data_IF_221183248177
#
_entry.id   IF_221183248177
#
_cell.length_a   1.000
_cell.length_b   1.000
_cell.length_c   1.000
_cell.angle_alpha   90.00
_cell.angle_beta   90.00
_cell.angle_gamma   90.00
#
_symmetry.space_group_name_H-M   'P 1'
#
loop_
_entity.id
_entity.type
_entity.pdbx_description
1 polymer ?
#
# COMPACT_ATOMS: atom_id res chain seq x y z
N UNK A 1 -36.66 24.30 13.41
CA UNK A 1 -35.23 23.83 13.73
C UNK A 1 -35.03 22.55 12.36
N UNK A 2 -34.17 22.91 11.89
CA UNK A 2 -33.74 21.84 10.61
C UNK A 2 -34.14 20.50 10.72
N UNK A 3 -34.36 20.26 10.13
CA UNK A 3 -35.07 18.89 8.87
C UNK A 3 -33.65 17.81 9.16
N UNK A 4 -32.30 18.85 8.71
CA UNK A 4 -31.28 18.31 9.00
C UNK A 4 -30.31 18.11 10.48
N UNK A 5 -30.85 18.31 11.57
CA UNK A 5 -30.60 17.51 12.60
C UNK A 5 -30.90 16.43 13.25
N UNK A 6 -32.14 16.24 12.94
CA UNK A 6 -33.14 15.23 13.19
C UNK A 6 -32.45 14.32 12.25
N UNK A 7 -32.67 14.48 11.30
CA UNK A 7 -32.07 12.99 10.14
C UNK A 7 -30.63 12.21 10.80
N UNK A 8 -29.42 13.30 11.28
CA UNK A 8 -28.76 12.79 11.55
C UNK A 8 -28.47 12.49 13.33
N UNK A 9 -29.29 12.78 13.44
CA UNK A 9 -29.23 12.52 14.83
C UNK A 9 -29.85 10.90 14.60
N UNK A 10 -30.98 10.74 13.95
CA UNK A 10 -31.43 9.23 13.98
C UNK A 10 -30.22 8.09 13.08
N UNK A 11 -29.69 8.90 12.18
CA UNK A 11 -27.99 8.02 11.53
C UNK A 11 -27.20 8.03 12.86
N UNK A 12 -27.17 8.48 13.65
CA UNK A 12 -26.06 8.49 14.94
C UNK A 12 -26.61 7.36 15.63
N UNK A 13 -28.30 7.37 16.24
CA UNK A 13 -28.25 6.18 17.14
C UNK A 13 -28.86 4.71 16.37
N UNK A 14 -28.41 4.43 15.27
CA UNK A 14 -28.75 3.60 14.40
C UNK A 14 -26.97 2.68 14.28
N UNK A 15 -26.18 3.53 13.78
CA UNK A 15 -24.39 2.85 13.65
C UNK A 15 -24.16 2.94 15.28
N UNK A 16 -24.04 1.77 15.90
CA UNK A 16 -23.29 1.35 16.87
C UNK A 16 -22.13 0.63 16.51
N UNK A 17 -21.14 1.05 15.26
CA UNK A 17 -20.02 0.47 14.97
C UNK A 17 -18.83 1.56 14.74
N UNK A 18 -18.45 2.08 15.34
CA UNK A 18 -17.23 3.19 14.99
C UNK A 18 -15.81 2.51 14.97
N UNK A 19 -15.72 1.44 13.58
CA UNK A 19 -14.99 1.10 12.98
C UNK A 19 -13.33 2.27 12.89
N UNK A 20 -12.10 2.35 12.82
CA UNK A 20 -11.84 2.98 12.66
C UNK A 20 -10.78 3.07 11.38
N UNK A 21 -10.58 4.20 11.15
CA UNK A 21 -10.41 4.30 9.28
C UNK A 21 -10.33 3.23 8.87
N UNK A 22 -11.23 3.11 7.88
CA UNK A 22 -11.37 1.96 6.66
C UNK A 22 -10.17 2.58 5.04
N UNK A 23 -9.37 1.47 5.52
CA UNK A 23 -8.64 1.38 4.42
C UNK A 23 -10.01 0.43 3.24
N UNK A 24 -9.45 0.45 2.09
CA UNK A 24 -10.51 0.38 0.73
C UNK A 24 -10.89 -1.18 0.82
N UNK A 25 -11.65 -1.84 2.23
CA UNK A 25 -11.40 -3.13 2.15
C UNK A 25 -13.02 -3.63 2.12
N UNK A 26 -14.08 -2.81 1.80
CA UNK A 26 -15.72 -3.34 1.47
C UNK A 26 -15.54 -3.90 -0.16
N UNK A 27 -15.49 -4.66 -0.31
CA UNK A 27 -16.64 -5.30 -1.60
C UNK A 27 -15.91 -6.96 -1.86
N UNK A 28 -17.57 -7.07 -2.12
CA UNK A 28 -17.99 -8.21 -3.58
C UNK A 28 -19.13 -8.56 -2.90
N UNK A 29 -20.60 -8.89 -3.51
CA UNK A 29 -21.47 -9.38 -4.25
C UNK A 29 -22.99 -9.32 -3.83
N UNK A 30 -23.64 -9.31 -5.00
CA UNK A 30 -25.06 -9.62 -5.78
C UNK A 30 -26.19 -10.19 -4.35
N UNK A 31 -27.55 -9.92 -4.73
CA UNK A 31 -28.37 -9.36 -3.90
C UNK A 31 -29.11 -9.89 -3.24
N UNK A 32 -29.96 -9.49 -1.99
CA UNK A 32 -30.90 -10.17 -1.80
C UNK A 32 -31.94 -9.42 -0.78
N UNK A 33 -33.34 -9.79 -1.18
CA UNK A 33 -33.94 -8.52 -0.16
C UNK A 33 -34.68 -8.74 1.30
N UNK A 34 -35.19 -8.09 2.09
CA UNK A 34 -34.41 -8.43 3.77
C UNK A 34 -36.40 -8.79 4.07
N UNK A 35 -36.20 -8.95 5.15
CA UNK A 35 -37.24 -8.77 6.34
C UNK A 35 -37.26 -7.86 7.73
N UNK A 36 -38.11 -7.20 8.01
CA UNK A 36 -38.19 -6.26 9.18
C UNK A 36 -38.56 -7.15 10.08
N UNK A 37 -38.26 -5.97 11.26
CA UNK A 37 -38.77 -6.03 13.02
C UNK A 37 -38.08 -5.28 14.04
N UNK A 38 -38.51 -4.63 14.47
CA UNK A 38 -38.12 -3.40 15.72
C UNK A 38 -38.22 -3.54 16.96
N UNK A 39 -37.49 -3.09 18.12
CA UNK A 39 -37.72 -2.34 19.27
C UNK A 39 -36.86 -2.11 19.88
N UNK A 40 -37.44 -0.29 20.38
CA UNK A 40 -36.99 0.08 21.53
C UNK A 40 -36.19 0.34 22.51
N UNK A 41 -35.32 1.45 22.71
CA UNK A 41 -34.73 1.45 24.19
C UNK A 41 -34.52 2.61 24.44
N UNK A 42 -34.76 3.86 25.31
CA UNK A 42 -33.75 5.25 25.58
C UNK A 42 -32.56 4.64 26.82
N UNK A 43 -32.16 5.29 27.20
CA UNK A 43 -31.68 6.82 27.55
C UNK A 43 -29.79 6.94 27.29
N UNK A 44 -29.89 8.62 27.52
CA UNK A 44 -29.02 9.07 28.64
C UNK A 44 -28.14 10.69 27.76
N UNK A 45 -28.46 11.35 28.98
CA UNK A 45 -27.56 12.37 29.42
C UNK A 45 -26.22 13.18 28.78
N UNK A 46 -26.46 14.27 28.49
CA UNK A 46 -25.60 15.85 28.05
C UNK A 46 -24.44 15.69 29.11
N UNK A 47 -23.12 15.75 29.07
CA UNK A 47 -22.32 16.16 29.70
C UNK A 47 -20.94 17.23 28.63
N UNK A 48 -20.50 18.28 28.82
CA UNK A 48 -20.00 19.65 28.10
C UNK A 48 -18.99 18.73 27.34
N UNK A 49 -18.72 19.61 26.25
CA UNK A 49 -17.30 19.76 25.54
C UNK A 49 -16.20 20.46 26.08
N UNK A 50 -15.09 20.75 26.15
CA UNK A 50 -13.89 21.95 26.17
C UNK A 50 -13.27 21.63 25.75
N UNK A 51 -13.13 22.49 24.95
CA UNK A 51 -11.33 22.59 23.64
C UNK A 51 -10.17 22.81 24.54
N UNK A 52 -8.82 22.44 24.26
CA UNK A 52 -8.30 23.35 23.26
C UNK A 52 -7.01 23.37 22.45
N UNK A 53 -6.43 24.23 22.76
CA UNK A 53 -5.62 25.06 20.72
C UNK A 53 -4.72 24.24 20.29
N UNK A 54 -4.18 24.83 19.46
CA UNK A 54 -2.92 24.28 18.57
C UNK A 54 -1.58 24.62 19.11
N UNK A 55 -1.02 23.42 19.15
CA UNK A 55 0.72 23.22 18.86
C UNK A 55 1.19 23.71 17.59
N UNK A 56 2.10 24.68 17.53
CA UNK A 56 2.81 24.95 16.32
C UNK A 56 3.81 23.93 16.22
N UNK A 57 4.23 23.22 14.57
CA UNK A 57 5.31 22.07 14.93
C UNK A 57 6.67 22.18 13.82
N UNK A 58 7.67 22.34 14.02
CA UNK A 58 8.69 22.09 13.74
C UNK A 58 8.96 21.04 12.37
N UNK A 59 9.28 21.93 10.90
CA UNK A 59 9.47 21.08 9.82
C UNK A 59 10.73 20.77 9.49
N UNK A 60 11.42 21.87 9.69
CA UNK A 60 13.12 21.95 9.32
C UNK A 60 13.75 21.19 8.86
N UNK A 61 13.58 19.84 9.67
CA UNK A 61 14.76 18.19 9.32
C UNK A 61 14.47 17.41 8.58
N UNK A 62 13.13 17.17 8.49
CA UNK A 62 12.22 16.37 7.29
C UNK A 62 12.44 16.71 5.99
N UNK A 63 12.46 17.80 5.69
CA UNK A 63 12.47 18.82 4.38
C UNK A 63 13.86 17.96 3.59
N UNK A 64 15.11 18.26 4.31
CA UNK A 64 16.36 18.05 4.10
C UNK A 64 16.33 16.35 3.44
N UNK A 65 15.70 15.71 3.93
CA UNK A 65 15.86 13.76 4.03
C UNK A 65 15.42 14.05 2.56
N UNK A 66 13.81 14.40 2.56
CA UNK A 66 12.80 14.37 1.09
C UNK A 66 13.48 14.88 0.15
N UNK A 67 14.55 15.61 0.13
CA UNK A 67 15.32 16.45 -1.44
C UNK A 67 16.72 15.50 -1.74
N UNK A 68 17.27 15.00 -0.82
CA UNK A 68 18.63 14.28 -1.30
C UNK A 68 17.72 12.61 -1.80
N UNK A 69 16.43 12.66 -1.23
CA UNK A 69 16.23 10.98 -1.85
C UNK A 69 15.59 11.16 -3.13
N UNK A 70 14.81 12.67 -3.48
CA UNK A 70 13.73 12.56 -4.64
C UNK A 70 15.10 12.51 -6.03
N UNK A 71 16.58 12.86 -5.73
CA UNK A 71 17.38 13.22 -6.58
C UNK A 71 18.03 11.51 -6.81
N UNK A 72 17.84 10.64 -6.17
CA UNK A 72 18.29 9.26 -6.38
C UNK A 72 17.13 8.46 -7.18
N UNK A 73 16.04 8.75 -7.43
CA UNK A 73 14.74 8.38 -8.11
C UNK A 73 14.65 8.78 -9.20
N UNK A 74 15.62 9.79 -9.17
CA UNK A 74 15.48 10.66 -11.56
C UNK A 74 16.84 9.93 -12.07
N UNK A 75 16.07 9.46 -13.56
CA UNK A 75 16.74 9.06 -13.94
C UNK A 75 17.84 9.88 -14.59
N UNK A 76 19.46 9.38 -14.17
CA UNK A 76 20.77 10.02 -14.45
C UNK A 76 20.62 10.58 -16.00
N UNK A 77 20.25 11.81 -16.43
CA UNK A 77 20.36 11.94 -17.91
C UNK A 77 21.59 11.40 -18.21
N UNK A 78 21.86 9.64 -18.61
CA UNK A 78 23.31 9.32 -19.04
C UNK A 78 22.99 7.66 -19.24
N UNK A 79 21.91 6.82 -19.75
CA UNK A 79 21.37 5.85 -19.90
C UNK A 79 20.61 6.10 -21.26
N UNK A 80 20.43 6.92 -22.07
CA UNK A 80 19.54 6.92 -23.18
C UNK A 80 21.22 7.19 -24.26
N UNK A 81 22.33 7.14 -24.06
CA UNK A 81 23.18 7.29 -25.28
C UNK A 81 24.17 6.51 -24.80
N UNK A 82 24.07 4.88 -25.22
CA UNK A 82 25.09 4.18 -25.66
C UNK A 82 24.58 2.41 -25.83
N UNK A 83 24.48 3.11 -27.05
CA UNK A 83 24.03 2.18 -28.21
C UNK A 83 24.29 3.08 -29.33
N UNK A 84 25.67 3.28 -29.74
CA UNK A 84 25.93 3.69 -31.14
C UNK A 84 27.41 4.39 -30.85
N UNK A 85 28.57 3.61 -31.99
CA UNK A 85 30.08 3.55 -31.71
C UNK A 85 30.76 2.50 -30.87
N UNK A 86 30.48 1.56 -31.10
CA UNK A 86 31.48 0.65 -31.33
C UNK A 86 32.37 0.54 -32.16
N UNK A 87 33.06 1.11 -32.96
CA UNK A 87 34.15 0.91 -34.09
C UNK A 87 35.08 1.63 -34.40
N UNK A 88 36.80 1.72 -34.37
CA UNK A 88 37.88 1.85 -34.33
C UNK A 88 38.27 2.66 -33.04
N UNK A 89 39.77 2.50 -32.65
CA UNK A 89 40.97 1.87 -33.61
C UNK A 89 41.85 1.68 -32.24
N UNK A 90 43.26 1.04 -31.97
CA UNK A 90 44.00 0.25 -31.43
C UNK A 90 44.95 1.70 -32.16
N UNK A 91 46.08 1.92 -30.88
CA UNK A 91 47.10 1.97 -30.89
C UNK A 91 47.79 2.73 -29.69
N UNK A 92 49.53 2.05 -29.17
CA UNK A 92 49.80 2.11 -27.97
C UNK A 92 50.78 3.41 -28.37
N UNK A 93 50.92 4.16 -27.37
CA UNK A 93 52.87 4.64 -27.33
C UNK A 93 53.21 4.98 -25.44
N UNK A 94 54.17 4.99 -25.39
CA UNK A 94 54.48 4.86 -23.86
C UNK A 94 55.60 6.54 -24.01
N UNK A 95 55.30 7.35 -22.93
CA UNK A 95 55.89 8.30 -22.30
C UNK A 95 55.97 8.60 -20.65
N UNK A 96 57.23 8.59 -20.29
CA UNK A 96 57.51 9.01 -18.62
C UNK A 96 57.55 10.22 -18.22
N UNK A 97 57.22 10.58 -17.08
CA UNK A 97 57.88 11.59 -16.04
C UNK A 97 56.95 12.93 -16.03
N UNK A 98 56.86 13.35 -14.66
CA UNK A 98 56.26 14.76 -14.35
C UNK A 98 55.50 14.46 -13.13
N UNK A 99 55.98 14.15 -11.80
CA UNK A 99 55.20 14.56 -10.60
C UNK A 99 55.10 15.76 -10.10
N UNK A 100 54.45 17.00 -10.26
CA UNK A 100 54.47 18.31 -9.79
C UNK A 100 53.13 18.73 -10.40
N UNK A 101 51.90 18.99 -10.58
CA UNK A 101 51.45 20.04 -10.49
C UNK A 101 49.72 19.47 -10.16
N UNK A 102 49.82 18.50 -9.06
CA UNK A 102 48.37 18.14 -8.46
C UNK A 102 47.79 19.40 -7.45
N UNK A 103 48.38 19.91 -6.98
CA UNK A 103 48.20 20.80 -6.05
C UNK A 103 47.39 22.77 -6.40
N UNK A 104 48.21 22.77 -7.42
CA UNK A 104 47.69 23.81 -8.16
C UNK A 104 46.52 23.65 -9.11
N UNK A 105 46.43 22.32 -9.52
CA UNK A 105 44.84 21.94 -10.64
C UNK A 105 43.88 21.75 -9.09
N UNK A 106 44.16 21.27 -8.11
CA UNK A 106 43.23 21.07 -7.10
C UNK A 106 42.69 22.39 -6.02
N UNK A 107 43.23 23.51 -6.14
CA UNK A 107 43.14 24.66 -5.98
C UNK A 107 42.59 25.76 -7.04
N UNK A 108 42.43 25.07 -8.35
CA UNK A 108 41.94 25.55 -9.86
C UNK A 108 40.48 25.23 -9.66
N UNK A 109 39.93 23.80 -9.18
CA UNK A 109 38.45 22.91 -9.08
C UNK A 109 38.44 23.44 -8.04
N UNK A 110 38.97 23.88 -6.51
CA UNK A 110 37.96 23.94 -5.04
C UNK A 110 37.60 25.83 -5.89
N UNK A 111 38.24 26.80 -6.76
CA UNK A 111 37.93 28.02 -6.91
C UNK A 111 37.09 28.23 -7.94
N UNK A 112 36.89 27.16 -8.59
CA UNK A 112 35.58 26.94 -9.79
C UNK A 112 34.42 26.63 -8.94
N UNK A 113 34.66 25.64 -7.83
CA UNK A 113 33.38 25.34 -7.09
C UNK A 113 32.73 26.45 -5.97
N UNK A 114 32.98 27.73 -6.02
CA UNK A 114 31.96 28.77 -5.49
C UNK A 114 32.01 29.69 -6.40
N UNK A 115 31.31 29.86 -7.27
CA UNK A 115 30.02 30.60 -7.97
C UNK A 115 28.71 29.98 -7.48
N UNK A 116 28.35 30.67 -6.22
CA UNK A 116 26.77 30.91 -5.79
C UNK A 116 26.09 29.91 -5.87
N UNK A 117 26.30 29.04 -4.59
CA UNK A 117 25.08 28.34 -3.88
C UNK A 117 23.96 29.24 -3.82
N UNK A 118 23.23 28.80 -4.80
CA UNK A 118 21.93 29.98 -4.61
C UNK A 118 21.08 28.81 -3.73
N UNK A 119 20.41 29.73 -2.95
CA UNK A 119 18.90 29.39 -2.55
C UNK A 119 18.24 28.75 -3.46
N UNK A 120 17.46 28.11 -3.24
CA UNK A 120 16.39 26.96 -4.40
C UNK A 120 16.91 25.86 -5.88
N UNK A 121 17.30 24.83 -4.83
CA UNK A 121 17.29 23.33 -5.51
C UNK A 121 16.55 22.83 -4.80
N UNK A 122 14.57 23.02 -3.95
CA UNK A 122 13.64 22.59 -3.87
C UNK A 122 12.95 22.17 -4.96
N UNK A 123 12.96 20.45 -5.43
CA UNK A 123 12.70 20.00 -5.98
C UNK A 123 10.99 20.03 -5.41
N UNK A 124 10.03 20.57 -6.54
CA UNK A 124 8.50 20.63 -5.71
C UNK A 124 8.35 19.03 -6.11
N UNK A 125 7.78 18.56 -5.08
CA UNK A 125 7.25 16.95 -4.65
C UNK A 125 6.59 16.06 -6.14
N UNK A 126 5.36 17.76 -6.04
CA UNK A 126 4.80 17.29 -7.21
C UNK A 126 5.50 16.95 -9.01
N UNK A 127 6.29 17.89 -9.14
CA UNK A 127 7.34 17.76 -10.25
C UNK A 127 8.07 16.32 -10.20
N UNK A 128 8.63 15.70 -8.67
CA UNK A 128 9.20 14.00 -8.42
C UNK A 128 7.78 13.40 -8.82
N UNK A 129 7.34 13.84 -8.17
CA UNK A 129 6.01 12.43 -8.35
C UNK A 129 5.64 11.90 -10.17
N UNK A 130 5.76 13.37 -10.94
CA UNK A 130 5.43 13.42 -12.26
C UNK A 130 6.36 12.46 -13.12
N UNK A 131 8.33 12.79 -12.47
CA UNK A 131 9.01 12.52 -13.00
C UNK A 131 9.10 10.95 -12.69
N UNK A 132 8.79 10.33 -11.75
CA UNK A 132 8.23 9.15 -11.22
C UNK A 132 7.46 8.32 -12.09
N UNK A 133 6.19 8.94 -12.10
CA UNK A 133 5.12 8.64 -12.86
C UNK A 133 5.70 8.80 -14.70
N UNK A 134 6.85 8.67 -15.21
CA UNK A 134 7.14 9.38 -16.13
C UNK A 134 6.58 10.32 -17.02
N UNK A 135 5.90 11.12 -16.39
CA UNK A 135 4.77 12.46 -16.45
C UNK A 135 6.02 13.65 -16.73
N UNK A 136 6.09 14.57 -17.78
CA UNK A 136 6.24 15.84 -17.88
C UNK A 136 5.09 16.62 -17.68
N UNK A 137 4.13 16.69 -17.53
CA UNK A 137 2.62 16.83 -17.48
C UNK A 137 2.09 16.02 -16.84
N UNK A 138 0.53 16.38 -15.75
CA UNK A 138 -0.28 15.69 -15.18
C UNK A 138 -1.66 15.90 -16.12
N UNK A 139 -2.06 14.43 -16.63
CA UNK A 139 -2.88 14.08 -17.28
C UNK A 139 -4.66 14.02 -16.58
N UNK A 140 -5.85 14.40 -17.72
CA UNK A 140 -6.74 14.41 -16.86
C UNK A 140 -6.90 13.03 -16.47
N UNK A 141 -8.09 12.51 -15.51
CA UNK A 141 -8.74 11.20 -15.06
C UNK A 141 -9.06 10.51 -16.41
N UNK A 142 -9.99 10.97 -17.36
CA UNK A 142 -10.57 10.22 -18.65
C UNK A 142 -9.55 9.70 -19.43
N UNK A 143 -8.07 11.01 -19.61
CA UNK A 143 -7.28 10.64 -20.95
C UNK A 143 -6.29 8.98 -20.48
N UNK A 144 -6.25 9.11 -18.99
CA UNK A 144 -5.89 8.04 -18.02
C UNK A 144 -6.87 6.52 -18.33
N UNK A 145 -8.19 6.85 -18.10
CA UNK A 145 -9.21 5.67 -17.68
C UNK A 145 -9.76 5.04 -19.38
N UNK A 146 -9.57 6.08 -20.34
CA UNK A 146 -9.91 5.65 -21.77
C UNK A 146 -8.76 4.86 -21.99
N UNK A 147 -7.45 4.72 -21.81
CA UNK A 147 -6.64 3.56 -22.26
C UNK A 147 -6.80 2.32 -21.82
N UNK A 148 -8.31 1.67 -20.96
CA UNK A 148 -8.12 0.86 -20.30
C UNK A 148 -9.79 0.48 -20.45
N UNK A 149 -10.75 0.76 -20.73
CA UNK A 149 -11.91 0.75 -21.20
C UNK A 149 -12.54 2.22 -21.68
N UNK A 150 -13.96 2.03 -22.91
CA UNK A 150 -14.68 2.66 -22.50
C UNK A 150 -14.98 3.70 -21.80
N UNK A 151 -15.31 4.90 -21.33
CA UNK A 151 -15.98 5.57 -20.09
C UNK A 151 -17.60 4.99 -19.54
N UNK A 152 -18.26 4.45 -20.15
CA UNK A 152 -19.59 3.65 -19.66
C UNK A 152 -19.32 2.45 -19.35
N UNK A 153 -17.65 1.85 -19.38
CA UNK A 153 -17.67 0.73 -18.83
C UNK A 153 -16.95 0.47 -17.80
N UNK A 154 -16.48 1.90 -16.76
CA UNK A 154 -16.06 1.80 -15.53
C UNK A 154 -16.86 2.12 -14.44
N UNK A 155 -16.84 0.56 -13.60
CA UNK A 155 -17.52 0.60 -12.24
C UNK A 155 -16.68 1.05 -11.16
N UNK A 156 -17.18 1.49 -10.09
CA UNK A 156 -16.48 1.43 -8.82
C UNK A 156 -16.86 0.24 -8.19
N UNK A 157 -15.62 -0.12 -7.31
CA UNK A 157 -15.45 -1.52 -7.22
C UNK A 157 -14.97 -1.18 -5.41
N UNK A 158 -14.50 -0.24 -5.09
CA UNK A 158 -13.94 0.09 -3.55
C UNK A 158 -14.27 1.22 -3.48
N UNK A 159 -14.09 1.88 -1.93
CA UNK A 159 -13.65 3.06 -1.44
C UNK A 159 -12.78 2.88 -0.42
N UNK A 160 -12.46 3.87 0.05
CA UNK A 160 -11.09 3.94 1.45
C UNK A 160 -11.20 5.19 2.04
N UNK A 161 -11.09 5.57 3.15
CA UNK A 161 -10.69 6.99 3.48
C UNK A 161 -9.97 8.15 2.82
N UNK A 162 -8.99 7.70 2.01
CA UNK A 162 -8.40 8.56 0.99
C UNK A 162 -8.12 8.29 -0.41
N UNK A 163 -9.72 7.77 -1.07
CA UNK A 163 -9.90 7.41 -2.10
C UNK A 163 -10.52 6.41 -2.72
N UNK A 164 -11.11 6.33 -3.93
CA UNK A 164 -11.81 5.62 -4.54
C UNK A 164 -11.16 4.41 -5.14
N UNK A 165 -11.67 3.15 -5.67
CA UNK A 165 -11.39 2.37 -6.54
C UNK A 165 -12.33 1.90 -8.15
N UNK A 166 -11.81 2.01 -8.94
CA UNK A 166 -12.47 1.57 -10.25
C UNK A 166 -11.80 0.56 -11.15
N UNK A 167 -13.09 -0.03 -11.29
CA UNK A 167 -12.33 -1.41 -12.52
C UNK A 167 -12.37 -0.92 -13.89
N UNK A 168 -11.27 -0.86 -14.36
CA UNK A 168 -11.76 -0.06 -16.31
C UNK A 168 -10.75 -1.38 -17.10
N UNK A 169 -11.64 -1.78 -17.64
CA UNK A 169 -11.36 -3.42 -18.61
C UNK A 169 -10.77 -4.00 -17.41
N UNK A 170 -9.73 -4.62 -17.54
CA UNK A 170 -8.94 -5.81 -16.82
C UNK A 170 -7.88 -5.19 -15.68
N UNK A 171 -8.09 -3.91 -15.14
CA UNK A 171 -7.37 -3.23 -14.60
C UNK A 171 -8.63 -2.67 -13.12
N UNK A 172 -7.76 -2.18 -12.25
CA UNK A 172 -8.42 -1.59 -11.15
C UNK A 172 -7.62 -0.08 -10.95
N UNK A 173 -8.41 1.06 -11.01
CA UNK A 173 -7.73 2.31 -10.51
C UNK A 173 -7.67 2.54 -9.56
N UNK A 174 -7.10 3.18 -8.56
CA UNK A 174 -7.41 3.72 -7.29
C UNK A 174 -7.21 5.40 -7.53
N UNK A 175 -7.87 5.87 -7.52
CA UNK A 175 -7.56 7.66 -7.55
C UNK A 175 -7.59 8.10 -5.94
N UNK A 176 -6.58 8.92 -5.65
CA UNK A 176 -6.54 9.27 -4.57
C UNK A 176 -6.14 11.00 -4.35
N UNK A 177 -6.68 11.68 -4.14
CA UNK A 177 -6.42 13.12 -4.32
C UNK A 177 -5.55 13.95 -3.22
N UNK A 178 -4.70 14.43 -3.77
CA UNK A 178 -3.63 15.25 -3.31
C UNK A 178 -3.44 16.49 -2.84
N UNK A 179 -2.81 16.92 -2.22
CA UNK A 179 -2.54 18.50 -2.23
C UNK A 179 -3.28 19.45 -2.17
N UNK A 180 -4.69 18.96 -1.87
CA UNK A 180 -6.31 19.81 -1.64
C UNK A 180 -6.66 19.98 -0.92
N UNK A 181 -7.23 21.51 -0.76
CA UNK A 181 -7.34 22.16 0.98
C UNK A 181 -8.86 21.64 1.23
N UNK A 182 -9.67 20.96 0.24
CA UNK A 182 -10.81 20.46 1.08
C UNK A 182 -10.63 18.82 1.61
N UNK A 183 -11.36 18.77 2.32
CA UNK A 183 -11.47 17.57 3.58
C UNK A 183 -12.23 16.39 2.48
N UNK A 184 -11.67 15.05 2.69
CA UNK A 184 -12.16 14.24 1.62
C UNK A 184 -12.41 13.38 2.85
N UNK A 185 -13.36 13.09 2.94
CA UNK A 185 -13.93 12.05 3.96
C UNK A 185 -13.96 12.22 5.57
N UNK A 186 -13.63 13.79 5.17
CA UNK A 186 -13.22 14.32 6.56
C UNK A 186 -11.86 14.47 7.15
N UNK A 187 -10.86 13.88 6.45
CA UNK A 187 -9.51 13.81 6.39
C UNK A 187 -8.91 15.06 5.46
N UNK A 188 -7.48 15.52 6.22
CA UNK A 188 -6.81 15.98 5.39
C UNK A 188 -6.41 15.31 4.26
N UNK A 189 -6.76 15.58 2.79
CA UNK A 189 -5.71 14.91 1.85
C UNK A 189 -4.48 14.73 2.00
N UNK A 190 -3.66 13.80 1.31
CA UNK A 190 -2.29 13.40 1.54
C UNK A 190 -1.43 14.52 0.80
N UNK A 191 -0.46 14.58 1.48
CA UNK A 191 0.80 15.99 0.90
C UNK A 191 1.50 14.81 -0.21
N UNK A 192 2.26 15.48 -1.24
CA UNK A 192 2.44 14.88 -2.84
C UNK A 192 4.09 14.17 -1.79
N UNK A 193 4.46 14.53 -0.76
CA UNK A 193 5.33 13.93 -0.47
C UNK A 193 5.24 12.57 0.36
N UNK A 194 4.23 12.52 1.17
CA UNK A 194 3.73 11.68 1.39
C UNK A 194 3.30 10.00 0.51
N UNK A 195 2.59 10.90 -0.70
CA UNK A 195 2.06 9.81 -1.61
C UNK A 195 3.48 8.88 -2.46
N UNK A 196 4.50 10.15 -2.79
CA UNK A 196 5.32 9.66 -3.51
C UNK A 196 6.36 9.01 -2.72
N UNK A 197 6.17 8.37 -1.35
CA UNK A 197 6.88 7.19 -0.89
C UNK A 197 5.96 6.02 -1.58
N UNK A 198 4.81 6.24 -1.02
CA UNK A 198 3.57 5.12 -1.62
C UNK A 198 4.23 4.56 -2.94
N UNK A 199 4.25 5.05 -4.15
CA UNK A 199 4.57 5.55 -5.26
C UNK A 199 5.65 4.70 -5.51
N UNK A 200 6.71 5.15 -5.14
CA UNK A 200 8.26 4.55 -5.13
C UNK A 200 8.21 3.08 -4.51
N UNK A 201 8.00 3.16 -3.37
CA UNK A 201 7.20 1.53 -2.68
C UNK A 201 6.50 0.53 -3.98
N UNK A 202 5.07 1.06 -4.35
CA UNK A 202 4.71 0.41 -5.55
C UNK A 202 5.37 -0.03 -6.31
N UNK A 203 5.98 0.75 -7.01
CA UNK A 203 6.77 0.07 -7.79
C UNK A 203 8.40 -0.68 -7.34
N UNK A 204 8.58 -0.47 -6.30
CA UNK A 204 10.20 -1.28 -6.07
C UNK A 204 9.58 -2.63 -5.43
N UNK A 205 7.88 -2.81 -4.99
CA UNK A 205 7.71 -4.24 -5.10
C UNK A 205 7.06 -4.93 -5.62
N UNK A 206 6.99 -4.12 -7.22
CA UNK A 206 6.59 -4.33 -8.45
C UNK A 206 7.90 -5.28 -9.18
N UNK A 207 8.90 -5.34 -8.86
CA UNK A 207 10.31 -5.79 -8.84
C UNK A 207 10.84 -7.24 -8.78
N UNK A 208 10.14 -7.91 -7.60
CA UNK A 208 10.06 -9.34 -7.20
C UNK A 208 9.14 -9.90 -8.38
N UNK A 209 8.36 -9.37 -8.89
CA UNK A 209 7.68 -10.19 -9.75
C UNK A 209 9.07 -11.00 -11.12
N UNK A 210 9.92 -10.49 -11.05
CA UNK A 210 11.27 -10.67 -12.00
C UNK A 210 11.56 -12.30 -12.14
N UNK A 211 11.55 -13.12 -13.55
CA UNK A 211 11.86 -14.22 -13.16
C UNK A 211 13.21 -14.24 -13.51
N UNK A 212 13.92 -13.67 -13.69
CA UNK A 212 15.37 -13.60 -14.31
C UNK A 212 16.14 -13.74 -13.50
N UNK A 213 17.19 -14.77 -13.89
CA UNK A 213 18.13 -15.71 -13.15
C UNK A 213 18.85 -15.13 -12.31
N UNK A 214 19.17 -14.07 -11.88
CA UNK A 214 20.07 -12.86 -11.52
C UNK A 214 19.78 -12.46 -10.17
N UNK A 215 17.87 -12.80 -9.99
CA UNK A 215 17.42 -12.33 -8.55
C UNK A 215 17.22 -13.57 -7.69
N UNK A 216 18.09 -13.16 -6.54
CA UNK A 216 17.82 -14.27 -4.90
C UNK A 216 16.26 -14.40 -4.68
N UNK A 217 15.42 -12.82 -4.87
CA UNK A 217 14.10 -13.01 -4.28
C UNK A 217 13.26 -12.65 -5.24
N UNK A 218 12.23 -13.93 -5.46
CA UNK A 218 11.12 -13.39 -6.43
C UNK A 218 9.69 -13.89 -6.04
N UNK A 219 8.99 -13.21 -6.33
CA UNK A 219 7.33 -13.80 -5.97
C UNK A 219 6.39 -12.71 -6.89
N UNK A 220 4.79 -13.50 -7.00
CA UNK A 220 4.24 -12.42 -7.59
C UNK A 220 2.85 -12.17 -6.41
N UNK A 221 3.10 -11.99 -5.13
CA UNK A 221 2.26 -11.94 -3.85
C UNK A 221 1.62 -10.57 -4.05
N UNK A 222 2.51 -9.70 -3.93
CA UNK A 222 1.93 -7.91 -4.48
C UNK A 222 1.29 -7.80 -5.30
N UNK A 223 0.35 -6.83 -5.24
CA UNK A 223 -0.47 -6.82 -6.43
C UNK A 223 0.60 -5.75 -7.27
N UNK A 224 0.45 -5.96 -8.86
CA UNK A 224 1.15 -5.46 -9.56
C UNK A 224 0.69 -4.31 -10.03
N UNK A 225 0.93 -3.40 -10.34
CA UNK A 225 1.24 -1.63 -10.02
C UNK A 225 1.49 -1.41 -11.79
N UNK A 226 0.25 -1.59 -12.73
CA UNK A 226 0.72 -1.54 -13.80
C UNK A 226 1.00 -0.11 -14.91
N UNK A 227 0.69 0.72 -14.18
CA UNK A 227 0.84 2.36 -14.04
C UNK A 227 0.50 3.20 -13.25
N UNK A 228 1.55 4.32 -13.40
CA UNK A 228 1.11 5.26 -12.09
C UNK A 228 1.00 6.67 -12.55
N UNK A 229 -0.35 7.33 -12.39
CA UNK A 229 -0.22 8.43 -13.21
C UNK A 229 -0.80 9.49 -12.16
N UNK A 230 0.25 10.89 -12.27
CA UNK A 230 -0.43 11.81 -11.94
C UNK A 230 -1.60 12.69 -12.75
N UNK A 231 -2.81 13.02 -11.90
CA UNK A 231 -3.59 13.59 -12.47
C UNK A 231 -4.12 15.08 -12.26
N UNK A 232 -4.09 15.95 -13.06
CA UNK A 232 -5.20 17.12 -12.44
C UNK A 232 -6.57 17.35 -13.07
N UNK A 233 -7.65 17.74 -12.30
CA UNK A 233 -8.83 18.37 -13.05
C UNK A 233 -9.84 17.76 -12.11
N UNK A 234 -11.57 18.07 -12.37
CA UNK A 234 -12.58 17.42 -12.01
C UNK A 234 -12.56 16.22 -12.12
N UNK A 235 -13.22 15.30 -11.52
CA UNK A 235 -13.91 13.91 -12.03
C UNK A 235 -14.47 14.05 -12.95
N UNK A 236 -14.67 13.37 -13.81
CA UNK A 236 -15.03 13.09 -15.42
C UNK A 236 -16.67 12.80 -14.89
N UNK A 237 -18.07 13.00 -16.18
CA UNK A 237 -18.80 12.40 -15.45
C UNK A 237 -19.33 11.08 -15.82
N UNK A 238 -18.35 10.11 -16.36
CA UNK A 238 -18.56 8.69 -16.61
C UNK A 238 -18.02 8.25 -14.98
N UNK A 239 -16.84 8.75 -13.86
CA UNK A 239 -16.63 8.09 -13.22
C UNK A 239 -17.80 9.06 -11.52
N UNK A 240 -18.19 10.17 -12.17
CA UNK A 240 -19.34 10.19 -11.08
C UNK A 240 -20.74 9.57 -11.34
N UNK A 241 -21.10 9.62 -12.71
CA UNK A 241 -21.81 8.22 -12.81
C UNK A 241 -21.88 6.87 -12.21
N UNK A 242 -20.73 5.86 -12.25
CA UNK A 242 -20.06 5.10 -11.70
C UNK A 242 -20.46 5.29 -10.03
N UNK A 243 -19.72 6.06 -9.37
CA UNK A 243 -20.00 6.54 -8.15
C UNK A 243 -21.22 7.01 -7.38
N UNK A 244 -22.07 7.25 -8.13
CA UNK A 244 -23.52 7.00 -8.23
C UNK A 244 -24.28 6.37 -7.94
N UNK A 245 -24.36 5.50 -8.95
CA UNK A 245 -24.44 4.23 -9.24
C UNK A 245 -24.04 2.80 -8.13
N UNK A 246 -23.12 2.79 -7.48
CA UNK A 246 -22.44 2.46 -6.51
C UNK A 246 -23.18 2.78 -5.42
N UNK A 247 -23.12 4.30 -4.86
CA UNK A 247 -24.10 4.96 -3.75
C UNK A 247 -25.13 4.36 -3.22
N UNK A 248 -26.40 4.26 -4.40
CA UNK A 248 -27.51 3.86 -4.18
C UNK A 248 -27.24 2.62 -4.56
N UNK A 249 -26.36 1.81 -4.24
CA UNK A 249 -26.74 -0.01 -4.05
C UNK A 249 -26.03 -0.21 -2.47
N UNK A 250 -25.10 0.28 -2.63
CA UNK A 250 -24.08 0.50 -1.16
C UNK A 250 -23.93 1.08 -0.05
N UNK A 251 -24.49 2.40 -0.22
CA UNK A 251 -24.46 3.64 0.34
C UNK A 251 -23.10 3.98 0.70
N UNK A 252 -22.35 4.87 0.11
CA UNK A 252 -21.05 5.46 -0.16
C UNK A 252 -21.15 5.97 1.15
N UNK A 253 -19.68 5.75 2.15
CA UNK A 253 -19.37 6.46 3.19
C UNK A 253 -18.65 7.94 3.21
N UNK A 254 -17.83 7.94 1.58
CA UNK A 254 -17.04 8.76 1.19
C UNK A 254 -18.30 10.14 0.51
N UNK A 255 -17.18 11.16 0.83
CA UNK A 255 -17.71 12.34 -0.27
C UNK A 255 -17.91 11.85 -1.42
N UNK A 256 -19.16 12.78 -1.98
CA UNK A 256 -19.33 12.90 -3.56
C UNK A 256 -18.48 13.49 -4.01
N UNK A 257 -17.28 13.12 -5.10
CA UNK A 257 -16.00 12.93 -5.97
C UNK A 257 -16.31 14.55 -6.81
N UNK A 258 -17.54 14.99 -7.26
CA UNK A 258 -18.55 16.06 -7.87
C UNK A 258 -17.67 17.55 -7.29
N UNK A 259 -17.68 17.22 -6.06
CA UNK A 259 -17.21 18.51 -5.22
C UNK A 259 -15.94 19.27 -5.01
N UNK A 260 -14.96 18.01 -5.73
CA UNK A 260 -13.55 18.73 -6.33
C UNK A 260 -13.50 20.03 -7.10
N UNK A 261 -12.19 20.57 -7.18
CA UNK A 261 -11.94 21.45 -7.77
C UNK A 261 -11.51 21.17 -9.04
N UNK A 262 -11.14 22.33 -10.14
CA UNK A 262 -11.05 22.17 -11.30
C UNK A 262 -9.21 22.38 -11.19
N UNK A 263 -8.98 22.46 -10.18
CA UNK A 263 -7.13 22.31 -10.05
C UNK A 263 -6.97 21.01 -9.02
N UNK A 264 -7.67 20.26 -8.93
CA UNK A 264 -7.35 19.41 -8.01
C UNK A 264 -6.10 17.88 -8.02
N UNK A 265 -5.46 17.66 -7.90
CA UNK A 265 -4.59 17.09 -8.19
C UNK A 265 -4.75 15.63 -7.57
N UNK A 266 -4.70 14.76 -8.39
CA UNK A 266 -4.70 12.98 -8.35
C UNK A 266 -3.26 12.31 -8.40
N UNK A 267 -2.87 11.19 -7.60
CA UNK A 267 -2.34 9.84 -8.37
C UNK A 267 -3.27 8.61 -8.67
N UNK A 268 -3.15 8.02 -9.36
CA UNK A 268 -3.85 7.07 -9.83
C UNK A 268 -3.06 5.95 -10.07
N UNK A 269 -2.97 4.77 -9.04
CA UNK A 269 -2.40 3.60 -9.43
C UNK A 269 -3.39 2.63 -10.44
N UNK A 270 -2.98 2.42 -11.72
CA UNK A 270 -3.15 1.26 -12.28
C UNK A 270 -3.28 0.22 -11.76
N UNK A 271 -3.88 -1.01 -11.21
CA UNK A 271 -3.60 -2.35 -11.07
C UNK A 271 -3.93 -3.15 -11.16
N UNK A 272 -2.95 -4.42 -11.77
CA UNK A 272 -4.24 -5.53 -11.89
C UNK A 272 -5.45 -5.90 -11.45
N UNK A 273 -6.07 -6.35 -11.80
CA UNK A 273 -7.46 -7.14 -11.03
C UNK A 273 -7.26 -8.29 -9.98
N UNK A 274 -6.76 -7.84 -8.61
CA UNK A 274 -6.48 -8.98 -7.29
C UNK A 274 -7.54 -9.97 -7.36
N UNK A 275 -8.66 -10.02 -7.72
CA UNK A 275 -9.67 -10.38 -7.39
C UNK A 275 -10.72 -9.89 -6.56
N UNK A 276 -10.91 -10.38 -5.41
CA UNK A 276 -12.40 -9.73 -4.07
C UNK A 276 -11.35 -9.99 -2.69
N UNK A 277 -11.71 -9.07 -1.52
CA UNK A 277 -10.94 -8.94 -0.73
C UNK A 277 -11.02 -10.23 0.08
N UNK A 278 -10.13 -10.57 0.98
CA UNK A 278 -10.38 -11.62 2.18
C UNK A 278 -11.94 -11.64 2.59
N UNK A 279 -12.24 -10.11 3.63
CA UNK A 279 -13.36 -10.40 4.83
C UNK A 279 -14.06 -10.54 3.16
N UNK A 280 -14.91 -10.69 2.18
CA UNK A 280 -16.05 -10.45 1.42
C UNK A 280 -15.58 -11.91 0.93
N UNK A 281 -14.57 -12.59 0.74
CA UNK A 281 -14.41 -13.52 -0.44
C UNK A 281 -14.89 -15.35 0.70
N UNK A 282 -15.36 -16.15 -0.16
CA UNK A 282 -15.63 -17.31 0.42
C UNK A 282 -14.45 -18.36 0.63
N UNK A 283 -14.21 -18.72 1.37
CA UNK A 283 -13.26 -19.94 1.55
C UNK A 283 -14.03 -20.87 1.51
N UNK A 284 -13.55 -21.85 0.76
CA UNK A 284 -14.48 -24.07 0.84
C UNK A 284 -14.16 -24.52 1.80
N UNK A 285 -13.08 -24.58 1.80
CA UNK A 285 -12.56 -25.30 3.06
C UNK A 285 -10.66 -25.64 3.57
N UNK A 286 -10.23 -26.17 4.30
CA UNK A 286 -8.88 -26.17 4.72
C UNK A 286 -8.19 -26.19 4.19
N UNK A 287 -7.92 -26.40 3.75
CA UNK A 287 -6.66 -26.47 2.13
C UNK A 287 -6.70 -25.14 1.23
N UNK A 288 -7.37 -24.38 1.25
CA UNK A 288 -7.58 -22.76 0.67
C UNK A 288 -7.23 -21.80 1.81
N UNK A 289 -7.84 -22.23 3.43
CA UNK A 289 -6.93 -21.42 4.20
C UNK A 289 -5.60 -21.80 4.61
N UNK A 290 -5.29 -22.46 4.35
CA UNK A 290 -3.83 -22.94 4.37
C UNK A 290 -2.73 -22.56 3.15
N UNK A 291 -3.74 -22.59 2.15
CA UNK A 291 -2.83 -22.11 0.42
C UNK A 291 -2.40 -20.15 0.57
N UNK A 292 -3.81 -20.15 1.73
CA UNK A 292 -3.68 -18.45 2.02
C UNK A 292 -2.95 -17.89 2.74
N UNK A 293 -2.45 -18.49 3.86
CA UNK A 293 -1.33 -18.14 5.15
C UNK A 293 -0.04 -19.11 4.06
N UNK A 294 0.31 -19.48 3.41
CA UNK A 294 1.62 -19.96 3.07
C UNK A 294 1.82 -18.98 1.67
N UNK A 295 0.87 -18.27 1.17
CA UNK A 295 1.39 -17.29 0.04
C UNK A 295 1.89 -16.24 0.66
N UNK A 296 1.07 -15.93 1.80
CA UNK A 296 1.16 -14.38 2.28
C UNK A 296 2.24 -14.42 2.84
N UNK A 297 2.77 -15.60 3.63
CA UNK A 297 3.81 -15.65 4.46
C UNK A 297 5.20 -15.64 3.61
N UNK A 298 5.17 -16.46 2.47
CA UNK A 298 5.91 -16.42 1.67
C UNK A 298 6.03 -15.35 1.11
N UNK A 299 5.21 -14.52 0.40
CA UNK A 299 5.43 -13.07 -0.32
C UNK A 299 6.15 -12.03 0.88
N UNK A 300 5.85 -12.48 2.37
CA UNK A 300 6.43 -11.34 3.01
C UNK A 300 7.33 -11.99 3.15
N UNK A 301 7.72 -12.97 3.49
CA UNK A 301 9.73 -13.46 3.21
C UNK A 301 10.16 -12.97 2.59
N UNK A 302 9.74 -12.96 1.36
CA UNK A 302 10.40 -12.25 -0.06
C UNK A 302 10.86 -11.31 -0.08
N UNK A 303 10.03 -10.00 0.34
CA UNK A 303 10.23 -8.86 0.67
C UNK A 303 10.89 -8.43 1.83
N UNK A 304 10.94 -9.47 3.02
CA UNK A 304 11.78 -9.08 4.19
C UNK A 304 13.14 -9.03 3.51
N UNK A 305 13.53 -10.24 2.67
CA UNK A 305 14.54 -10.60 2.46
C UNK A 305 14.95 -9.58 1.51
N UNK A 306 14.42 -8.88 0.59
CA UNK A 306 14.76 -7.94 -0.79
C UNK A 306 14.92 -6.77 0.16
N UNK A 307 13.92 -6.48 0.95
CA UNK A 307 13.79 -5.14 0.88
C UNK A 307 13.53 -4.62 2.57
N UNK A 308 13.71 -5.37 3.40
CA UNK A 308 13.41 -5.43 4.72
C UNK A 308 12.24 -4.72 5.29
N UNK A 309 11.66 -5.28 3.69
CA UNK A 309 9.84 -4.77 4.28
C UNK A 309 8.83 -5.11 4.95
N UNK A 310 8.16 -4.38 5.91
CA UNK A 310 6.71 -4.66 6.72
C UNK A 310 5.86 -3.80 6.00
N UNK A 311 4.77 -4.79 6.43
CA UNK A 311 4.10 -4.39 5.51
C UNK A 311 2.44 -3.20 6.17
N UNK A 312 2.40 -3.43 7.91
CA UNK A 312 1.89 -2.71 8.92
C UNK A 312 0.77 -2.30 8.91
N UNK A 313 0.05 -2.89 7.93
CA UNK A 313 -1.27 -2.74 7.55
C UNK A 313 -2.28 -4.18 6.92
N UNK A 314 -1.90 -5.34 7.02
CA UNK A 314 -2.21 -6.39 6.78
C UNK A 314 -3.39 -7.09 7.21
N UNK A 315 -4.58 -5.93 6.98
CA UNK A 315 -5.73 -6.56 7.42
C UNK A 315 -6.56 -7.68 6.52
N UNK A 316 -7.62 -8.25 6.59
CA UNK A 316 -8.28 -8.87 5.99
C UNK A 316 -8.57 -8.37 4.20
N UNK A 317 -9.42 -7.17 4.35
CA UNK A 317 -9.24 -6.49 3.36
C UNK A 317 -8.26 -6.28 2.17
N UNK A 318 -6.94 -6.08 2.86
CA UNK A 318 -5.57 -5.75 1.60
C UNK A 318 -5.12 -7.11 1.43
N UNK A 319 -5.84 -8.14 1.29
CA UNK A 319 -5.90 -9.68 0.66
C UNK A 319 -6.59 -9.93 -0.09
N UNK A 320 -6.56 -9.90 -1.57
CA UNK A 320 -7.45 -10.01 -2.69
C UNK A 320 -7.15 -11.39 -3.05
N UNK A 321 -8.30 -12.53 -3.24
CA UNK A 321 -8.27 -13.55 -4.02
C UNK A 321 -8.69 -13.46 -5.17
N UNK A 322 -8.20 -14.40 -5.60
CA UNK A 322 -8.93 -14.68 -6.99
C UNK A 322 -9.14 -16.23 -7.18
N UNK A 323 -9.92 -17.37 -7.67
CA UNK A 323 -9.81 -18.48 -8.50
C UNK A 323 -8.58 -18.47 -9.55
N UNK A 324 -8.37 -19.95 -9.48
CA UNK A 324 -7.08 -19.79 -10.48
C UNK A 324 -6.94 -21.20 -10.72
N UNK A 325 -6.48 -21.45 -12.05
CA UNK A 325 -6.42 -22.89 -12.86
C UNK A 325 -5.14 -23.89 -12.31
N UNK A 326 -3.93 -22.76 -12.15
CA UNK A 326 -2.63 -23.18 -11.68
C UNK A 326 -2.68 -23.79 -9.83
N UNK A 327 -2.13 -25.18 -10.52
CA UNK A 327 -2.03 -25.79 -9.52
C UNK A 327 -1.10 -25.37 -7.94
N UNK A 328 0.41 -25.22 -8.63
CA UNK A 328 1.47 -24.07 -7.70
C UNK A 328 1.23 -23.10 -8.20
N UNK A 329 2.25 -22.19 -7.18
CA UNK A 329 2.78 -21.07 -7.20
C UNK A 329 4.19 -21.13 -6.56
N UNK A 330 5.44 -20.39 -7.09
CA UNK A 330 6.50 -20.54 -7.26
C UNK A 330 7.33 -19.05 -6.36
N UNK A 331 7.82 -19.40 -5.12
CA UNK A 331 8.64 -18.21 -4.59
C UNK A 331 10.23 -18.87 -4.77
N UNK A 332 11.16 -17.49 -4.90
CA UNK A 332 12.54 -17.56 -4.78
C UNK A 332 12.84 -16.75 -3.23
N UNK A 333 13.53 -17.33 -2.66
CA UNK A 333 13.99 -16.51 -1.31
C UNK A 333 15.29 -17.02 -1.07
N UNK A 334 16.27 -16.22 -0.89
CA UNK A 334 17.76 -15.92 -1.32
C UNK A 334 18.58 -17.01 -2.03
N UNK A 335 17.62 -17.11 -3.25
CA UNK A 335 18.23 -18.33 -4.48
C UNK A 335 17.81 -19.34 -4.11
N UNK A 336 16.63 -19.51 -2.98
CA UNK A 336 16.21 -20.83 -2.83
C UNK A 336 14.86 -21.45 -3.55
N UNK A 337 14.91 -21.80 -4.46
CA UNK A 337 13.53 -22.03 -4.87
C UNK A 337 12.32 -22.95 -3.88
N UNK A 338 10.93 -22.67 -3.43
CA UNK A 338 10.15 -23.08 -2.73
C UNK A 338 8.91 -23.24 -4.04
N UNK A 339 8.42 -24.20 -3.89
CA UNK A 339 6.97 -24.33 -4.31
C UNK A 339 6.08 -24.94 -3.79
N UNK A 340 4.84 -24.24 -3.93
CA UNK A 340 3.61 -24.34 -3.23
C UNK A 340 2.62 -24.71 -3.72
N UNK A 341 1.64 -25.38 -3.70
CA UNK A 341 0.01 -26.09 -3.84
C UNK A 341 -0.75 -24.80 -3.57
N UNK A 342 -2.00 -24.10 -4.41
CA UNK A 342 -2.45 -23.37 -4.32
C UNK A 342 -3.68 -23.18 -4.00
N UNK A 343 -4.27 -24.49 -4.26
CA UNK A 343 -5.56 -25.22 -3.78
C UNK A 343 -6.65 -24.45 -4.50
N UNK A 344 -5.99 -24.01 -5.84
CA UNK A 344 -7.53 -23.20 -6.44
C UNK A 344 -7.31 -21.91 -6.37
N UNK A 345 -6.54 -21.32 -5.27
CA UNK A 345 -6.28 -19.96 -5.39
C UNK A 345 -4.99 -19.30 -5.56
N UNK A 346 -5.19 -17.55 -5.79
CA UNK A 346 -3.87 -17.23 -5.90
C UNK A 346 -4.57 -15.64 -5.01
N UNK A 347 -3.44 -15.44 -4.48
CA UNK A 347 -3.38 -13.90 -3.43
C UNK A 347 -2.85 -12.98 -3.99
N UNK A 348 -3.30 -12.18 -3.51
CA UNK A 348 -2.40 -10.67 -3.76
C UNK A 348 -2.73 -9.78 -2.94
N UNK A 349 -1.66 -8.88 -1.83
CA UNK A 349 -1.45 -7.83 -1.11
C UNK A 349 -1.80 -6.95 -1.96
N UNK A 350 -2.34 -5.96 -1.12
CA UNK A 350 -2.55 -4.63 -1.47
C UNK A 350 -2.34 -3.15 -0.44
N UNK A 351 -2.57 -2.54 -0.94
CA UNK A 351 -2.27 -0.96 0.28
C UNK A 351 -1.09 -0.85 0.81
N UNK A 352 -0.35 0.32 0.50
CA UNK A 352 1.25 0.11 1.20
C UNK A 352 1.12 1.17 1.89
N UNK A 353 0.23 2.11 2.33
CA UNK A 353 0.03 3.27 2.66
C UNK A 353 1.19 3.52 4.11
N UNK A 354 0.71 2.31 5.18
CA UNK A 354 1.37 2.26 6.36
C UNK A 354 2.82 1.76 6.12
N UNK A 355 2.93 0.94 4.66
CA UNK A 355 4.54 0.13 4.92
C UNK A 355 5.84 0.63 5.21
N UNK A 356 6.78 -0.41 5.06
CA UNK A 356 8.26 0.49 5.55
C UNK A 356 9.10 -0.55 4.74
N UNK A 357 10.27 -0.07 3.83
CA UNK A 357 11.44 -0.58 3.26
C UNK A 357 12.41 0.21 2.93
N UNK A 358 13.43 -0.59 3.02
CA UNK A 358 15.00 -0.42 2.59
C UNK A 358 15.06 -0.47 1.03
N UNK A 359 14.85 0.50 0.42
CA UNK A 359 15.73 0.39 -1.11
C UNK A 359 17.18 0.74 -1.29
N UNK A 360 18.30 0.24 -0.22
CA UNK A 360 19.29 -0.03 0.28
C UNK A 360 19.56 1.60 -0.15
N UNK A 361 19.30 2.32 -0.49
CA UNK A 361 19.40 4.25 -1.13
C UNK A 361 18.98 4.74 0.42
N UNK A 362 17.58 4.47 0.44
CA UNK A 362 16.73 5.32 1.72
C UNK A 362 15.56 4.09 2.16
N UNK A 363 15.35 4.69 2.92
CA UNK A 363 14.43 4.06 4.49
C UNK A 363 13.16 5.15 3.69
N UNK A 364 12.03 4.10 3.26
CA UNK A 364 10.67 4.88 2.46
C UNK A 364 9.91 4.28 4.14
N UNK A 365 9.13 5.23 4.69
CA UNK A 365 8.17 4.47 5.68
C UNK A 365 6.89 5.64 5.75
N UNK A 366 5.78 5.47 6.61
CA UNK A 366 5.08 6.46 7.46
C UNK A 366 5.37 6.68 8.84
N UNK A 367 5.31 7.33 9.20
CA UNK A 367 5.94 7.94 10.74
C UNK A 367 4.40 7.87 11.52
N UNK A 368 4.45 6.70 11.88
CA UNK A 368 2.74 6.86 12.70
C UNK A 368 2.37 7.28 14.12
N UNK A 369 3.76 8.10 14.42
CA UNK A 369 3.69 8.91 16.10
C UNK A 369 2.66 10.40 15.76
N UNK A 370 2.97 10.48 14.53
CA UNK A 370 1.86 11.72 13.93
C UNK A 370 0.57 11.23 14.08
N UNK A 371 0.29 10.08 13.76
CA UNK A 371 -1.37 9.54 13.80
C UNK A 371 -1.55 9.20 15.13
N UNK A 372 -2.17 9.37 16.41
CA UNK A 372 -2.24 8.59 17.38
C UNK A 372 -3.35 7.89 17.67
N UNK A 373 -4.81 8.53 16.91
CA UNK A 373 -6.41 8.01 16.67
C UNK A 373 -5.97 6.42 16.15
N UNK A 374 -4.84 6.16 15.43
CA UNK A 374 -4.66 4.39 14.81
C UNK A 374 -4.44 3.99 15.74
N UNK A 375 -4.33 3.76 16.67
CA UNK A 375 -3.97 3.20 18.23
C UNK A 375 -4.90 3.20 19.21
N UNK A 376 -5.80 4.28 19.49
CA UNK A 376 -7.26 4.17 20.21
C UNK A 376 -8.17 4.05 19.69
N UNK A 377 -7.90 2.63 18.71
CA UNK A 377 -9.19 1.58 17.76
C UNK A 377 -9.68 0.97 19.09
N UNK A 378 -11.34 0.08 18.95
CA UNK A 378 -11.88 -0.37 20.20
C UNK A 378 -10.73 -1.52 20.66
N UNK A 379 -10.94 -1.55 21.99
CA UNK A 379 -10.57 -2.76 22.84
C UNK A 379 -11.28 -4.07 22.44
N UNK A 380 -10.31 -5.05 22.19
CA UNK A 380 -10.59 -6.56 21.86
C UNK A 380 -11.03 -6.40 20.82
N UNK A 381 -10.95 -5.23 19.79
CA UNK A 381 -10.98 -5.51 17.75
C UNK A 381 -9.27 -5.91 17.80
N UNK A 382 -9.19 -7.21 16.65
CA UNK A 382 -7.72 -7.71 16.59
C UNK A 382 -6.95 -6.89 15.53
N UNK A 383 -8.23 -6.04 15.17
CA UNK A 383 -6.96 -4.83 14.22
C UNK A 383 -6.38 -3.82 15.41
N UNK A 384 -7.23 -3.34 15.95
CA UNK A 384 -7.08 -2.43 16.66
C UNK A 384 -5.83 -2.65 17.65
N UNK A 385 -6.04 -4.20 18.22
CA UNK A 385 -4.82 -4.95 19.06
C UNK A 385 -3.81 -4.95 18.24
N UNK A 386 -3.73 -5.04 16.93
CA UNK A 386 -2.37 -5.46 16.34
C UNK A 386 -1.48 -4.03 16.17
N UNK A 387 -2.05 -2.92 15.95
CA UNK A 387 -1.50 -1.67 16.09
C UNK A 387 -1.15 -1.30 17.69
N UNK A 388 -1.86 -1.60 18.57
CA UNK A 388 -0.86 -1.51 19.49
C UNK A 388 0.13 -2.67 19.92
N UNK A 389 0.07 -3.41 19.84
CA UNK A 389 1.70 -4.38 19.33
C UNK A 389 2.25 -3.89 18.59
N UNK A 390 2.00 -3.46 17.28
CA UNK A 390 3.59 -3.23 16.15
C UNK A 390 3.79 -1.95 17.30
N UNK A 391 2.99 -0.88 17.84
CA UNK A 391 3.58 0.22 18.46
C UNK A 391 4.77 -0.11 19.83
N UNK A 392 4.20 -1.09 20.58
CA UNK A 392 5.01 -2.00 21.77
C UNK A 392 6.26 -2.05 20.78
N UNK A 393 6.18 -3.30 19.88
CA UNK A 393 7.64 -4.02 19.65
C UNK A 393 8.24 -2.69 18.51
N UNK A 394 7.86 -1.51 17.82
CA UNK A 394 8.85 -0.73 17.62
C UNK A 394 9.16 0.69 18.44
N UNK A 395 8.47 0.54 20.00
CA UNK A 395 8.96 1.44 20.57
C UNK A 395 8.64 2.93 20.21
N UNK A 396 7.81 3.04 19.20
CA UNK A 396 7.24 4.36 18.17
C UNK A 396 8.44 4.61 17.08
N UNK A 397 9.44 4.01 16.82
CA UNK A 397 10.55 3.66 16.28
C UNK A 397 10.21 3.22 14.96
N UNK A 398 9.31 3.92 13.88
CA UNK A 398 8.90 3.52 12.65
C UNK A 398 9.75 3.24 11.56
N UNK A 399 10.94 3.95 11.74
CA UNK A 399 11.98 4.22 10.91
C UNK A 399 12.66 2.79 10.59
N UNK A 400 12.96 2.32 11.67
CA UNK A 400 13.83 1.14 12.12
C UNK A 400 12.99 -0.33 11.77
N UNK A 401 13.85 -1.21 11.62
CA UNK A 401 13.07 -2.66 10.53
C UNK A 401 13.15 -3.47 11.78
N UNK A 402 11.50 -3.88 11.78
CA UNK A 402 10.99 -4.61 13.26
C UNK A 402 10.04 -5.73 11.68
N UNK A 403 10.55 -7.16 11.54
CA UNK A 403 9.90 -8.12 10.77
C UNK A 403 9.10 -8.50 11.36
N UNK A 404 9.04 -8.64 13.32
CA UNK A 404 7.82 -9.08 13.96
C UNK A 404 6.61 -8.70 13.33
N UNK A 405 6.77 -7.25 13.43
CA UNK A 405 5.45 -6.66 13.15
C UNK A 405 4.47 -7.56 11.77
N UNK A 406 5.24 -7.78 10.39
CA UNK A 406 4.62 -8.94 9.52
C UNK A 406 3.92 -10.35 10.49
N UNK A 407 4.82 -11.34 11.17
CA UNK A 407 4.49 -11.93 12.31
C UNK A 407 2.96 -11.60 13.06
N UNK A 408 2.97 -10.43 13.41
CA UNK A 408 1.74 -9.53 14.24
C UNK A 408 0.33 -9.87 12.96
N UNK A 409 0.74 -9.54 12.02
CA UNK A 409 -0.38 -9.59 10.76
C UNK A 409 -0.59 -11.24 10.19
N UNK A 410 0.47 -12.08 10.64
CA UNK A 410 -0.02 -13.39 10.28
C UNK A 410 -1.07 -13.72 11.53
N UNK A 411 -0.70 -13.49 12.69
CA UNK A 411 -1.29 -13.79 13.95
C UNK A 411 -2.47 -13.60 13.85
N UNK A 412 -2.61 -12.03 13.14
CA UNK A 412 -4.14 -11.72 12.93
C UNK A 412 -4.83 -12.08 11.99
N UNK A 413 -4.37 -12.32 11.10
CA UNK A 413 -5.00 -13.53 9.78
C UNK A 413 -5.47 -14.81 9.99
N UNK A 414 -4.65 -15.73 11.45
CA UNK A 414 -4.91 -16.76 11.65
C UNK A 414 -6.09 -16.51 12.79
N UNK A 415 -6.66 -15.59 13.72
CA UNK A 415 -7.35 -15.46 13.93
C UNK A 415 -8.69 -14.55 13.62
N UNK A 416 -7.99 -14.20 12.21
CA UNK A 416 -9.67 -14.11 11.16
C UNK A 416 -9.93 -15.15 10.59
N UNK A 417 -9.59 -16.34 10.04
CA UNK A 417 -9.42 -17.56 9.53
C UNK A 417 -10.17 -18.37 10.50
N UNK A 418 -9.92 -18.68 12.03
CA UNK A 418 -10.38 -19.02 13.27
C UNK A 418 -11.78 -18.64 13.40
N UNK A 419 -11.80 -17.23 13.84
CA UNK A 419 -13.25 -16.72 14.09
C UNK A 419 -13.93 -15.78 13.46
N UNK A 420 -13.46 -15.19 12.23
CA UNK A 420 -14.44 -14.51 11.82
C UNK A 420 -14.83 -15.37 10.01
N UNK A 421 -14.16 -16.49 9.62
CA UNK A 421 -14.53 -17.14 8.64
C UNK A 421 -15.14 -18.22 8.62
N UNK A 422 -15.91 -18.94 7.83
CA UNK A 422 -16.76 -20.31 8.02
C UNK A 422 -16.06 -20.74 6.83
N UNK A 423 -15.55 -21.78 6.69
CA UNK A 423 -15.46 -22.98 5.82
C UNK A 423 -15.27 -24.20 5.95
N UNK A 424 -15.21 -25.39 5.24
CA UNK A 424 -14.84 -26.84 5.53
C UNK A 424 -13.32 -27.20 6.24
N UNK A 425 -14.17 -27.50 7.58
CA UNK A 425 -12.25 -28.11 8.61
C UNK A 425 -13.17 -28.76 9.80
N UNK A 426 -12.22 -29.59 9.84
CA UNK A 426 -12.53 -30.88 11.07
C UNK A 426 -11.86 -30.03 12.18
N UNK A 427 -12.66 -30.58 13.94
CA UNK A 427 -11.77 -30.59 15.28
C UNK A 427 -10.20 -30.65 15.28
N UNK A 428 -9.92 -31.20 14.30
CA UNK A 428 -8.19 -31.69 14.03
C UNK A 428 -7.62 -30.14 13.25
N UNK A 429 -8.09 -29.27 11.98
CA UNK A 429 -7.71 -28.29 11.63
C UNK A 429 -7.53 -27.37 12.28
N UNK A 430 -8.73 -27.18 13.00
CA UNK A 430 -9.03 -26.13 14.16
C UNK A 430 -7.99 -26.51 15.77
N UNK A 431 -7.37 -27.17 16.03
CA UNK A 431 -6.12 -27.70 16.92
C UNK A 431 -5.08 -27.26 16.23
N UNK A 432 -4.99 -27.38 14.61
CA UNK A 432 -3.52 -27.44 14.14
C UNK A 432 -3.25 -26.32 14.02
N UNK A 433 -4.20 -25.26 13.58
CA UNK A 433 -4.15 -23.95 13.25
C UNK A 433 -4.20 -23.52 14.76
N UNK A 434 -4.66 -23.62 15.55
CA UNK A 434 -4.21 -23.05 16.96
C UNK A 434 -2.89 -23.32 17.16
N UNK A 435 -2.19 -24.41 17.36
CA UNK A 435 -0.94 -24.74 17.64
C UNK A 435 0.18 -24.29 16.95
N UNK A 436 -0.15 -23.91 15.68
CA UNK A 436 0.33 -22.95 14.37
C UNK A 436 0.60 -21.64 15.27
N UNK A 437 -0.49 -21.03 15.45
CA UNK A 437 -0.74 -19.81 16.13
C UNK A 437 0.13 -19.88 17.29
N UNK A 438 0.12 -20.85 18.18
CA UNK A 438 0.86 -20.83 19.51
C UNK A 438 2.58 -20.83 19.02
N UNK A 439 2.96 -21.47 18.36
CA UNK A 439 4.19 -21.50 17.27
C UNK A 439 4.66 -20.09 17.01
N UNK A 440 4.17 -19.81 15.60
CA UNK A 440 3.90 -18.20 14.94
C UNK A 440 4.37 -17.27 16.03
N UNK A 441 3.52 -16.84 17.43
CA UNK A 441 4.19 -15.78 18.03
C UNK A 441 5.23 -16.18 18.35
N UNK A 442 6.38 -16.79 18.53
CA UNK A 442 7.57 -16.97 19.07
C UNK A 442 8.91 -16.50 17.44
N UNK A 443 8.28 -17.10 16.68
CA UNK A 443 9.01 -16.16 15.54
C UNK A 443 9.60 -14.73 15.74
N UNK A 444 10.51 -14.35 14.74
CA UNK A 444 10.58 -12.79 14.62
C UNK A 444 10.53 -12.34 13.43
N UNK A 445 10.46 -13.02 12.36
CA UNK A 445 10.28 -12.59 10.97
C UNK A 445 8.84 -13.33 10.39
N UNK A 446 8.48 -13.23 9.05
CA UNK A 446 8.12 -14.35 8.56
C UNK A 446 9.21 -15.30 7.91
N UNK A 447 10.04 -14.52 7.55
CA UNK A 447 11.23 -15.83 6.52
C UNK A 447 11.36 -16.64 7.69
N UNK A 448 11.63 -16.28 8.95
CA UNK A 448 11.65 -17.55 9.73
C UNK A 448 10.55 -18.48 10.06
N UNK A 449 9.57 -17.94 9.92
CA UNK A 449 7.94 -19.02 10.39
C UNK A 449 8.20 -19.79 9.05
N UNK A 450 8.17 -19.19 7.64
CA UNK A 450 8.06 -20.43 6.50
C UNK A 450 9.17 -21.22 5.82
N UNK A 451 10.33 -20.68 6.43
CA UNK A 451 11.24 -21.65 6.95
C UNK A 451 10.86 -23.11 7.97
N UNK A 452 10.90 -22.78 9.24
CA UNK A 452 11.02 -23.52 10.28
C UNK A 452 9.53 -23.93 10.97
N UNK A 453 8.57 -23.49 10.43
CA UNK A 453 7.23 -24.15 11.23
C UNK A 453 6.80 -25.00 10.16
N UNK A 454 6.56 -26.14 11.07
CA UNK A 454 5.73 -27.39 10.12
C UNK A 454 4.47 -27.08 9.45
N UNK A 455 4.07 -26.32 9.94
CA UNK A 455 2.66 -25.93 8.72
C UNK A 455 2.60 -25.85 8.05
N UNK A 456 4.10 -24.85 7.19
CA UNK A 456 4.56 -24.89 5.94
C UNK A 456 5.05 -25.80 5.19
N UNK A 457 5.72 -26.59 5.87
CA UNK A 457 6.78 -27.39 5.44
C UNK A 457 6.19 -28.66 4.68
N UNK A 458 4.61 -28.99 5.17
CA UNK A 458 3.53 -29.66 4.44
C UNK A 458 3.17 -29.69 3.26
N UNK A 459 3.01 -28.15 3.01
CA UNK A 459 2.21 -27.96 2.16
C UNK A 459 3.96 -27.66 0.81
N UNK A 460 4.85 -27.80 0.81
CA UNK A 460 5.98 -27.36 0.21
C UNK A 460 5.94 -28.43 -0.78
N UNK A 461 6.10 -28.49 -2.39
CA UNK A 461 5.99 -29.26 -3.12
C UNK A 461 7.43 -29.62 -3.45
N UNK A 462 8.28 -28.58 -3.02
CA UNK A 462 9.71 -28.77 -3.75
C UNK A 462 10.31 -27.65 -2.84
#
# INVERSE_FOLDING_TARGET
MSSRLEKWLIAKKLNYSCEPSSTLSKILETPTMPPLGPMSGNDFNIVDVITPEKAVFETNSKLHSVHSRIRSYLPSKGVLERNSLAQKSSSMFVGHEGCEDIEGAVKKLSLASTSSLSDHDYVDPVTALLAVCGQSVPSTLLEVFSKYCEPENIVKVGEGTYGEAFKAGNTVCKIVPIDGDLLVNGEVQKRSEELLEEVILSRTLNNLRSHDADFDNSCTTFIETLDLRVCQGPYDPSLVKAWEYWDEKHGSENDHPKEFPEKQCYVVFVLQHGGKDLESFVLSNFDEAQSLLVQVTAGLAVAEAAYEFEHRDLHWGNILLRRNESATVQFILEGKKMIFRTSGLLISIIDFTLSRINTGQDILFLDLTSDPYLFKGPKGDRQAETYRKMKEVTEDFWEGSFPKTNVLWLLYLVDILLLKKSFDRSSKNERDMRSFKKRLSKYNSAKEAIVSDPFFSNLLVV
#
